data_IF_089395527295
#
_entry.id   IF_089395527295
#
_cell.length_a   1.000
_cell.length_b   1.000
_cell.length_c   1.000
_cell.angle_alpha   90.00
_cell.angle_beta   90.00
_cell.angle_gamma   90.00
#
_symmetry.space_group_name_H-M   'P 1'
#
loop_
_entity.id
_entity.type
_entity.pdbx_description
1 polymer ?
#
# COMPACT_ATOMS: atom_id res chain seq x y z
N UNK A 1 -1.49 -10.49 24.01
CA UNK A 1 -2.70 -11.06 23.39
C UNK A 1 -2.68 -12.12 22.72
N UNK A 2 -4.05 -13.24 22.16
CA UNK A 2 -3.93 -13.74 21.20
C UNK A 2 -4.60 -13.21 19.88
N UNK A 3 -3.95 -13.06 18.68
CA UNK A 3 -4.07 -12.28 17.66
C UNK A 3 -4.50 -13.16 16.53
N UNK A 4 -5.95 -13.36 16.13
CA UNK A 4 -6.63 -13.55 14.66
C UNK A 4 -6.48 -12.52 13.62
N UNK A 5 -5.89 -12.81 12.65
CA UNK A 5 -5.78 -11.94 11.10
C UNK A 5 -5.77 -12.99 10.01
N UNK A 6 -7.28 -12.37 9.47
CA UNK A 6 -7.48 -12.80 8.13
C UNK A 6 -7.99 -12.67 6.83
N UNK A 7 -6.84 -13.15 5.58
CA UNK A 7 -7.39 -12.44 4.93
C UNK A 7 -7.72 -12.97 3.30
N UNK A 8 -7.97 -12.28 1.97
CA UNK A 8 -8.37 -13.43 0.93
C UNK A 8 -7.49 -13.94 0.60
N UNK A 9 -6.19 -13.88 0.78
CA UNK A 9 -4.83 -14.38 0.13
C UNK A 9 -3.72 -13.97 0.49
N UNK A 10 -2.78 -14.81 0.01
CA UNK A 10 -1.39 -13.66 0.44
C UNK A 10 -0.58 -13.94 -0.82
N UNK A 11 -0.90 -13.42 -2.13
CA UNK A 11 -0.38 -12.68 -3.17
C UNK A 11 0.44 -11.66 -2.96
N UNK A 12 1.12 -11.26 -3.99
CA UNK A 12 1.98 -10.13 -4.25
C UNK A 12 1.26 -8.46 -4.41
N UNK A 13 0.74 -8.56 -3.36
CA UNK A 13 0.33 -7.12 -3.16
C UNK A 13 0.17 -6.09 -1.86
N UNK A 14 -0.14 -4.68 -1.79
CA UNK A 14 0.38 -3.98 -0.70
C UNK A 14 -0.65 -4.55 0.79
N UNK A 15 -1.34 -4.71 0.45
CA UNK A 15 -2.41 -5.06 1.95
C UNK A 15 -2.24 -6.44 2.18
N UNK A 16 -1.39 -7.30 1.58
CA UNK A 16 -0.52 -8.46 1.63
C UNK A 16 0.42 -8.43 2.30
N UNK A 17 1.42 -7.22 2.09
CA UNK A 17 2.48 -7.10 2.75
C UNK A 17 2.44 -6.74 4.24
N UNK A 18 1.63 -5.40 4.02
CA UNK A 18 1.27 -4.71 5.67
C UNK A 18 0.82 -6.22 6.33
N UNK A 19 -0.01 -6.75 5.49
CA UNK A 19 -0.73 -7.82 7.17
C UNK A 19 0.42 -8.99 7.31
N UNK A 20 1.41 -9.54 6.47
CA UNK A 20 2.23 -10.27 6.86
C UNK A 20 3.40 -9.08 7.76
N UNK A 21 4.01 -8.82 7.30
CA UNK A 21 4.82 -7.83 8.24
C UNK A 21 4.06 -7.42 9.52
N UNK A 22 3.02 -6.99 10.03
CA UNK A 22 2.15 -6.68 11.19
C UNK A 22 2.01 -7.84 12.08
N UNK A 23 1.73 -9.10 11.21
CA UNK A 23 1.97 -10.26 11.77
C UNK A 23 3.34 -10.62 12.51
N UNK A 24 4.56 -10.35 11.91
CA UNK A 24 5.55 -10.70 12.38
C UNK A 24 6.24 -9.86 13.03
N UNK A 25 5.94 -8.52 13.19
CA UNK A 25 5.86 -7.24 14.70
C UNK A 25 5.10 -7.95 15.48
N UNK A 26 3.97 -7.89 15.44
CA UNK A 26 3.16 -8.71 16.78
C UNK A 26 3.67 -10.00 17.14
N UNK A 27 4.29 -10.98 16.09
CA UNK A 27 4.65 -11.94 16.87
C UNK A 27 5.99 -11.57 17.69
N UNK A 28 7.11 -10.66 17.27
CA UNK A 28 8.38 -10.13 17.74
C UNK A 28 8.01 -9.32 19.11
N UNK A 29 7.16 -8.26 19.19
CA UNK A 29 6.98 -8.00 20.35
C UNK A 29 5.78 -8.98 21.56
N UNK A 30 5.92 -10.16 20.89
CA UNK A 30 5.60 -11.16 22.26
C UNK A 30 3.99 -12.06 21.75
N UNK A 31 3.11 -11.20 21.21
CA UNK A 31 1.85 -11.65 20.72
C UNK A 31 1.80 -12.88 20.29
N UNK A 32 0.75 -14.15 20.74
CA UNK A 32 0.28 -15.03 19.77
C UNK A 32 -0.26 -15.12 18.79
N UNK A 33 0.31 -15.07 17.24
CA UNK A 33 -0.11 -14.93 15.94
C UNK A 33 -0.70 -16.26 15.43
N UNK A 34 -2.25 -15.66 14.74
CA UNK A 34 -2.58 -16.76 13.86
C UNK A 34 -3.05 -16.05 12.43
N UNK A 35 -2.65 -15.91 11.24
CA UNK A 35 -2.87 -15.59 9.98
C UNK A 35 -3.30 -16.91 9.24
N UNK A 36 -4.53 -16.46 9.16
CA UNK A 36 -5.56 -17.40 8.08
C UNK A 36 -5.91 -16.69 7.00
N UNK A 37 -5.51 -17.54 5.55
CA UNK A 37 -6.10 -17.07 4.82
C UNK A 37 -7.09 -17.90 3.87
N UNK A 38 -7.99 -17.56 2.88
CA UNK A 38 -9.39 -17.89 2.56
C UNK A 38 -8.74 -18.53 1.38
N UNK A 39 -7.96 -18.43 0.20
CA UNK A 39 -7.67 -18.67 -1.44
C UNK A 39 -6.28 -18.95 -1.03
N UNK A 40 -5.94 -19.83 -2.62
CA UNK A 40 -4.69 -19.77 -3.49
C UNK A 40 -3.71 -20.51 -2.49
N UNK A 41 -2.33 -19.80 -2.75
CA UNK A 41 -0.94 -20.20 -2.67
C UNK A 41 -0.45 -19.07 -2.04
N UNK A 42 0.45 -19.33 -0.65
CA UNK A 42 0.86 -18.41 0.00
C UNK A 42 2.42 -17.95 -0.69
N UNK A 43 1.84 -16.92 -1.65
CA UNK A 43 3.56 -16.02 -2.43
C UNK A 43 4.14 -15.28 -1.38
N UNK A 44 3.67 -14.48 -0.61
CA UNK A 44 4.29 -13.75 0.97
C UNK A 44 3.80 -14.65 1.86
N UNK A 45 4.70 -14.88 3.02
CA UNK A 45 4.64 -15.60 3.85
C UNK A 45 5.61 -14.82 5.06
N UNK A 46 4.73 -15.09 6.28
CA UNK A 46 5.27 -13.91 7.42
C UNK A 46 6.77 -14.64 7.42
N UNK A 47 7.53 -14.03 7.77
CA UNK A 47 9.41 -14.10 8.20
C UNK A 47 9.34 -15.30 9.31
N UNK A 48 8.69 -14.60 10.59
CA UNK A 48 8.80 -14.97 12.03
C UNK A 48 8.15 -17.14 11.96
N UNK A 49 8.94 -17.60 12.50
CA UNK A 49 8.39 -18.59 12.35
C UNK A 49 7.35 -19.09 13.83
N UNK A 50 7.10 -18.34 14.95
CA UNK A 50 5.90 -18.16 15.65
C UNK A 50 4.90 -17.88 15.22
N UNK A 51 4.64 -17.34 14.12
CA UNK A 51 3.26 -16.77 12.92
C UNK A 51 2.52 -18.38 12.55
N UNK A 52 1.37 -18.58 12.94
CA UNK A 52 0.97 -19.53 12.29
C UNK A 52 0.19 -19.15 11.45
N UNK A 53 0.30 -19.81 10.09
CA UNK A 53 -0.15 -19.86 8.81
C UNK A 53 -1.20 -21.04 8.55
N UNK A 54 -2.40 -20.41 8.49
CA UNK A 54 -3.68 -21.73 8.13
C UNK A 54 -4.46 -21.46 6.70
N UNK A 55 -4.92 -22.10 5.75
CA UNK A 55 -5.76 -22.11 5.15
C UNK A 55 -6.71 -22.63 4.91
N UNK A 56 -7.66 -21.95 4.52
CA UNK A 56 -8.87 -22.26 4.81
C UNK A 56 -9.91 -23.02 3.48
N UNK A 57 -8.76 -23.25 3.05
CA UNK A 57 -8.74 -23.65 1.37
C UNK A 57 -10.50 -23.51 0.45
N UNK A 58 -11.03 -22.42 0.71
CA UNK A 58 -11.94 -21.70 0.15
C UNK A 58 -12.39 -22.15 -1.40
N UNK A 59 -13.31 -22.69 -1.68
CA UNK A 59 -13.65 -23.09 -3.35
C UNK A 59 -15.04 -21.98 -3.34
N UNK A 60 -14.88 -21.70 -4.52
CA UNK A 60 -16.10 -20.36 -4.84
C UNK A 60 -17.56 -21.13 -5.05
N UNK A 61 -17.89 -22.31 -4.59
CA UNK A 61 -19.09 -22.70 -4.27
C UNK A 61 -19.73 -22.68 -3.09
N UNK A 62 -21.22 -22.55 -2.36
CA UNK A 62 -22.04 -22.21 -1.40
C UNK A 62 -21.94 -23.49 -0.73
N UNK A 63 -21.50 -24.47 -0.85
CA UNK A 63 -21.04 -25.62 0.03
C UNK A 63 -19.90 -25.32 0.08
N UNK A 64 -18.89 -24.98 -0.67
CA UNK A 64 -17.15 -24.83 -0.08
C UNK A 64 -17.42 -23.57 0.42
N UNK A 65 -17.76 -22.66 0.70
CA UNK A 65 -17.87 -21.57 1.49
C UNK A 65 -18.10 -21.56 2.83
N UNK A 66 -19.75 -22.59 3.05
CA UNK A 66 -19.66 -23.04 4.02
C UNK A 66 -18.66 -23.99 4.82
N UNK A 67 -18.44 -25.02 4.52
CA UNK A 67 -17.23 -25.85 4.62
C UNK A 67 -16.36 -24.77 5.48
N UNK A 68 -15.62 -24.09 4.52
CA UNK A 68 -14.84 -22.77 4.86
C UNK A 68 -14.99 -22.19 5.97
N UNK A 69 -16.42 -21.79 6.33
CA UNK A 69 -16.79 -21.19 7.64
C UNK A 69 -16.97 -22.18 8.87
N UNK A 70 -17.23 -23.20 8.45
CA UNK A 70 -16.90 -24.44 9.86
C UNK A 70 -15.72 -24.45 10.27
N UNK A 71 -14.54 -24.50 9.10
CA UNK A 71 -13.14 -24.56 9.70
C UNK A 71 -12.95 -23.28 10.44
N UNK A 72 -13.35 -22.06 9.88
CA UNK A 72 -12.69 -20.68 10.71
C UNK A 72 -13.42 -20.82 11.85
N UNK A 73 -14.73 -21.20 12.01
CA UNK A 73 -15.25 -21.24 13.30
C UNK A 73 -14.71 -22.25 14.18
N UNK A 74 -13.44 -23.39 13.26
CA UNK A 74 -13.56 -24.60 14.82
C UNK A 74 -11.69 -23.74 14.93
N UNK A 75 -11.15 -23.11 14.03
CA UNK A 75 -9.76 -22.32 14.30
C UNK A 75 -10.10 -21.18 15.54
N UNK A 76 -11.20 -20.44 15.01
CA UNK A 76 -11.33 -19.21 16.10
C UNK A 76 -11.83 -19.74 17.43
N UNK A 77 -12.63 -21.10 17.95
CA UNK A 77 -12.91 -21.91 18.67
C UNK A 77 -12.04 -22.47 19.30
N UNK A 78 -11.02 -22.88 18.80
CA UNK A 78 -9.60 -23.43 19.04
C UNK A 78 -8.28 -22.30 19.75
N UNK A 79 -8.46 -21.47 19.19
CA UNK A 79 -7.05 -20.98 19.10
C UNK A 79 -7.79 -19.18 20.39
N UNK A 80 -8.98 -19.26 20.72
CA UNK A 80 -9.70 -18.55 21.53
C UNK A 80 -9.13 -16.85 21.47
N UNK A 81 -9.18 -16.36 20.21
CA UNK A 81 -8.11 -14.94 20.42
C UNK A 81 -9.25 -14.10 21.35
N UNK A 82 -8.39 -13.18 21.47
CA UNK A 82 -8.47 -11.75 22.15
C UNK A 82 -8.95 -10.74 20.85
N UNK A 83 -8.40 -10.53 19.84
CA UNK A 83 -8.96 -10.28 18.58
C UNK A 83 -9.23 -10.85 17.42
N UNK A 84 -9.99 -10.53 16.72
CA UNK A 84 -10.15 -11.21 15.12
C UNK A 84 -9.89 -10.15 14.40
N UNK A 85 -8.94 -9.81 13.50
CA UNK A 85 -8.43 -8.12 12.20
C UNK A 85 -9.18 -9.34 10.81
N UNK A 86 -9.87 -8.91 10.04
CA UNK A 86 -9.93 -8.75 8.71
C UNK A 86 -9.81 -8.50 8.00
N UNK A 87 -9.22 -8.74 6.81
CA UNK A 87 -8.45 -7.63 5.86
C UNK A 87 -9.23 -7.82 4.52
N UNK A 88 -9.61 -6.82 3.87
CA UNK A 88 -10.31 -7.18 2.74
C UNK A 88 -11.77 -7.49 2.72
N UNK A 89 -12.54 -7.31 1.41
CA UNK A 89 -13.93 -7.33 1.28
C UNK A 89 -14.06 -8.90 1.87
N UNK A 90 -13.88 -9.92 0.95
CA UNK A 90 -14.72 -10.86 1.31
C UNK A 90 -14.39 -11.38 3.03
N UNK A 91 -13.01 -11.89 3.31
CA UNK A 91 -13.01 -11.81 4.91
C UNK A 91 -13.67 -10.97 6.09
N UNK A 92 -13.46 -9.53 5.47
CA UNK A 92 -14.50 -8.25 5.88
C UNK A 92 -15.94 -9.26 6.33
N UNK A 93 -16.94 -9.34 5.04
CA UNK A 93 -18.27 -9.88 5.36
C UNK A 93 -18.23 -11.12 5.64
N UNK A 94 -17.43 -11.75 5.58
CA UNK A 94 -17.84 -13.36 5.79
C UNK A 94 -17.31 -13.75 7.59
N UNK A 95 -16.48 -12.67 7.65
CA UNK A 95 -16.34 -12.87 9.33
C UNK A 95 -16.90 -12.15 10.33
N UNK A 96 -17.73 -10.85 9.57
CA UNK A 96 -18.76 -10.36 10.52
C UNK A 96 -19.98 -11.35 10.52
N UNK A 97 -20.53 -12.11 9.56
CA UNK A 97 -21.71 -12.87 9.78
C UNK A 97 -21.18 -14.30 10.20
N UNK A 98 -19.62 -14.56 10.45
CA UNK A 98 -19.03 -15.32 11.07
C UNK A 98 -19.73 -15.27 12.64
N UNK A 99 -19.29 -14.10 13.22
CA UNK A 99 -19.64 -13.30 14.70
C UNK A 99 -20.84 -13.85 15.33
N UNK A 100 -21.65 -14.00 14.35
CA UNK A 100 -23.84 -14.35 15.10
C UNK A 100 -23.50 -15.35 15.74
N UNK A 101 -22.43 -16.54 15.08
CA UNK A 101 -22.78 -17.97 15.56
C UNK A 101 -21.09 -18.70 16.45
N UNK A 102 -20.71 -17.67 16.60
CA UNK A 102 -19.05 -17.34 16.61
C UNK A 102 -18.56 -16.60 17.88
N UNK A 103 -18.13 -16.28 19.06
CA UNK A 103 -17.80 -15.72 20.21
C UNK A 103 -16.23 -15.38 19.48
N UNK A 104 -16.31 -13.87 19.74
CA UNK A 104 -15.24 -12.59 18.92
C UNK A 104 -15.17 -11.93 19.61
N UNK A 105 -14.46 -11.79 21.03
CA UNK A 105 -14.57 -10.21 21.96
C UNK A 105 -14.03 -9.20 20.88
N UNK A 106 -13.52 -8.99 20.34
CA UNK A 106 -13.03 -7.67 19.58
C UNK A 106 -12.83 -8.44 18.14
N UNK A 107 -13.82 -7.61 16.95
CA UNK A 107 -13.83 -7.78 15.59
C UNK A 107 -13.35 -6.61 14.86
N UNK A 108 -12.62 -6.63 14.25
CA UNK A 108 -11.69 -5.11 13.82
C UNK A 108 -12.31 -5.62 11.95
N UNK A 109 -12.67 -4.58 11.25
CA UNK A 109 -12.84 -5.04 9.83
C UNK A 109 -11.99 -4.29 8.78
N UNK A 110 -10.66 -4.13 8.46
CA UNK A 110 -10.04 -3.50 7.69
C UNK A 110 -10.12 -3.72 6.27
N UNK A 111 -10.29 -2.05 5.49
CA UNK A 111 -10.50 -2.00 4.35
C UNK A 111 -9.38 -1.67 3.68
N UNK A 112 -8.49 -1.17 2.43
CA UNK A 112 -7.34 -1.52 1.68
C UNK A 112 -7.54 -0.55 0.33
N UNK A 113 -9.08 -0.25 0.58
CA UNK A 113 -8.82 0.59 -0.97
C UNK A 113 -10.23 1.70 -0.93
N UNK A 114 -9.97 2.54 -1.11
CA UNK A 114 -11.27 3.91 -1.37
C UNK A 114 -13.03 3.45 -2.13
N UNK A 115 -12.72 2.31 -2.67
CA UNK A 115 -13.92 1.48 -3.37
C UNK A 115 -13.85 0.15 -3.68
N UNK A 116 -14.73 -0.71 -2.83
CA UNK A 116 -14.35 -2.47 -3.28
C UNK A 116 -15.65 -2.85 -4.38
N UNK A 117 -15.15 -1.93 -5.85
CA UNK A 117 -15.69 -1.92 -6.94
C UNK A 117 -17.16 -2.43 -6.85
N UNK A 118 -17.88 -2.02 -6.70
CA UNK A 118 -19.78 -2.44 -6.85
C UNK A 118 -20.40 -2.08 -5.38
N UNK A 119 -21.66 -1.66 -5.96
CA UNK A 119 -22.56 -1.08 -5.11
C UNK A 119 -23.43 -2.14 -4.06
N UNK A 120 -23.08 -3.66 -4.59
CA UNK A 120 -23.56 -4.51 -3.97
C UNK A 120 -22.27 -4.88 -2.80
N UNK A 121 -20.76 -4.51 -2.88
CA UNK A 121 -20.24 -4.69 -1.89
C UNK A 121 -20.26 -3.71 -0.37
N UNK A 122 -20.69 -2.56 -1.22
CA UNK A 122 -20.74 -1.07 -0.45
C UNK A 122 -22.24 -1.59 0.57
N UNK A 123 -23.13 -2.21 0.27
CA UNK A 123 -24.36 -2.15 0.33
C UNK A 123 -24.08 -4.07 1.60
N UNK A 124 -23.25 -4.32 1.11
CA UNK A 124 -23.17 -5.51 1.95
C UNK A 124 -22.53 -5.28 3.39
N UNK A 125 -21.30 -4.50 3.55
CA UNK A 125 -20.94 -3.57 4.36
C UNK A 125 -21.82 -2.60 5.09
N UNK A 126 -22.76 -1.81 4.59
CA UNK A 126 -23.47 -0.98 5.66
C UNK A 126 -24.32 -2.44 6.35
N UNK A 127 -24.71 -3.32 5.84
CA UNK A 127 -25.80 -4.37 6.44
C UNK A 127 -24.99 -5.27 7.60
N UNK A 128 -23.99 -5.15 7.12
CA UNK A 128 -22.85 -5.82 8.17
C UNK A 128 -21.97 -5.47 9.53
N UNK A 129 -22.49 -3.85 8.97
CA UNK A 129 -21.22 -2.77 9.97
C UNK A 129 -21.62 -2.99 11.28
N UNK A 130 -23.01 -3.63 11.78
CA UNK A 130 -22.93 -3.13 13.58
C UNK A 130 -22.13 -4.98 14.01
N UNK A 131 -21.83 -5.73 12.83
CA UNK A 131 -20.79 -6.56 13.66
C UNK A 131 -19.41 -7.26 13.93
N UNK A 132 -18.90 -5.84 13.02
CA UNK A 132 -17.73 -5.59 13.86
C UNK A 132 -17.49 -4.44 14.77
N UNK A 133 -17.04 -4.53 15.71
CA UNK A 133 -16.56 -3.13 16.61
C UNK A 133 -16.14 -2.22 16.22
N UNK A 134 -15.68 -1.99 15.28
CA UNK A 134 -14.88 -1.28 14.36
C UNK A 134 -14.26 -1.32 13.15
N UNK A 135 -14.50 -0.36 12.20
CA UNK A 135 -13.85 -0.64 10.62
C UNK A 135 -12.69 0.05 10.74
N UNK A 136 -11.92 0.05 9.56
CA UNK A 136 -10.55 0.86 9.64
C UNK A 136 -10.07 1.05 7.81
N UNK A 137 -9.88 1.68 7.48
CA UNK A 137 -9.37 2.01 6.69
C UNK A 137 -8.03 2.50 6.04
N UNK A 138 -7.07 2.55 4.76
CA UNK A 138 -6.19 2.78 5.28
C UNK A 138 -5.32 4.72 4.51
N UNK A 139 -6.53 5.34 4.22
CA UNK A 139 -6.70 7.09 4.67
C UNK A 139 -7.74 7.84 4.86
N UNK A 140 -8.08 9.16 4.94
CA UNK A 140 -9.17 9.65 5.37
C UNK A 140 -10.04 9.85 4.13
N UNK A 141 -9.30 10.07 3.46
CA UNK A 141 -9.97 9.77 1.99
C UNK A 141 -10.45 8.59 1.25
N UNK A 142 -10.11 7.22 1.65
CA UNK A 142 -11.03 6.28 1.64
C UNK A 142 -11.74 6.48 2.73
N UNK A 143 -11.45 6.65 4.22
CA UNK A 143 -12.58 6.43 5.41
C UNK A 143 -13.94 7.41 4.83
N UNK A 144 -13.92 9.10 4.17
CA UNK A 144 -14.89 9.62 3.53
C UNK A 144 -15.77 9.05 2.50
N UNK A 145 -14.76 8.52 1.52
CA UNK A 145 -15.55 7.58 0.28
C UNK A 145 -16.43 6.65 0.85
N UNK A 146 -16.23 5.91 1.71
CA UNK A 146 -17.30 4.66 2.38
C UNK A 146 -18.06 5.54 3.45
N UNK A 147 -17.77 6.54 3.95
CA UNK A 147 -19.01 7.50 4.55
C UNK A 147 -19.99 7.75 3.55
N UNK A 148 -19.21 8.38 2.24
CA UNK A 148 -20.15 8.97 1.42
C UNK A 148 -21.08 7.90 0.67
N UNK A 149 -20.61 6.85 0.52
CA UNK A 149 -21.19 5.50 -0.40
C UNK A 149 -22.23 5.06 0.96
N UNK A 150 -22.47 5.91 2.00
CA UNK A 150 -23.12 4.80 2.95
C UNK A 150 -22.62 3.40 3.49
N UNK A 151 -21.51 2.99 3.00
CA UNK A 151 -21.37 1.45 3.41
C UNK A 151 -21.38 1.67 5.27
N UNK A 152 -21.25 2.31 6.04
CA UNK A 152 -20.51 2.70 7.22
C UNK A 152 -21.53 3.69 7.87
N UNK A 153 -22.02 3.33 9.24
CA UNK A 153 -22.24 4.77 10.38
C UNK A 153 -21.34 5.98 10.59
N UNK A 154 -21.76 6.77 10.85
CA UNK A 154 -20.82 7.62 11.31
C UNK A 154 -19.65 7.10 12.56
N UNK A 155 -18.98 7.33 12.44
CA UNK A 155 -17.61 6.92 13.86
C UNK A 155 -17.52 5.66 13.60
N UNK A 156 -18.11 4.77 12.77
CA UNK A 156 -17.78 3.17 12.52
C UNK A 156 -16.02 2.92 12.27
N UNK A 157 -16.04 3.93 11.19
CA UNK A 157 -14.45 3.95 10.68
C UNK A 157 -13.58 4.76 11.10
N UNK A 158 -12.30 4.51 11.34
CA UNK A 158 -11.08 4.99 11.57
C UNK A 158 -9.77 5.01 10.48
N UNK A 159 -9.40 6.00 10.28
CA UNK A 159 -8.29 5.74 9.62
C UNK A 159 -6.64 5.25 10.02
N UNK A 160 -6.14 4.06 9.48
CA UNK A 160 -5.22 3.23 10.17
C UNK A 160 -4.21 3.10 8.88
N UNK A 161 -3.19 4.04 8.57
CA UNK A 161 -2.15 4.51 7.53
C UNK A 161 -1.14 2.69 7.39
N UNK A 162 -1.52 2.53 5.80
CA UNK A 162 -0.20 1.63 5.86
C UNK A 162 1.19 1.75 6.32
N UNK A 163 1.38 0.37 7.27
CA UNK A 163 2.84 0.31 7.08
C UNK A 163 4.09 0.12 6.30
N UNK A 164 5.41 0.82 6.12
CA UNK A 164 6.29 0.34 5.58
C UNK A 164 7.41 0.34 6.21
N UNK A 165 8.30 -1.19 5.76
CA UNK A 165 9.22 -1.66 6.47
C UNK A 165 10.82 -0.86 5.98
N UNK A 166 10.90 0.02 7.22
CA UNK A 166 11.82 1.63 6.87
C UNK A 166 13.45 0.93 7.05
N UNK A 167 13.32 -0.04 7.32
CA UNK A 167 14.97 -0.72 7.27
C UNK A 167 15.19 -1.34 6.32
N UNK A 168 14.29 -2.27 5.48
CA UNK A 168 14.23 -3.22 3.79
C UNK A 168 14.61 -1.91 2.94
N UNK A 169 13.42 -0.69 3.03
CA UNK A 169 13.74 0.43 2.50
C UNK A 169 14.61 2.10 2.49
N UNK A 170 15.91 1.91 2.55
CA UNK A 170 16.52 2.65 3.04
C UNK A 170 17.81 2.71 1.88
N UNK A 171 18.25 4.12 1.67
CA UNK A 171 19.54 4.42 0.53
C UNK A 171 20.65 3.55 1.34
N UNK A 172 20.57 2.85 -0.40
CA UNK A 172 21.85 1.77 -0.03
C UNK A 172 23.17 2.24 -1.29
N UNK A 173 24.04 3.20 -1.04
CA UNK A 173 25.48 3.73 -2.46
C UNK A 173 25.57 2.53 -2.94
N UNK A 174 25.70 1.44 -2.59
CA UNK A 174 26.21 -0.15 -3.15
C UNK A 174 25.49 -0.47 -4.43
N UNK A 175 23.69 -0.72 -3.61
CA UNK A 175 23.02 -0.66 -4.69
C UNK A 175 22.40 0.03 -5.86
N UNK A 176 23.03 1.28 -5.42
CA UNK A 176 22.48 2.22 -6.12
C UNK A 176 24.06 1.98 -7.36
N UNK A 177 25.31 2.05 -7.43
CA UNK A 177 26.32 1.78 -8.25
C UNK A 177 26.22 0.73 -8.91
N UNK A 178 25.44 -0.73 -8.42
CA UNK A 178 25.35 -1.97 -9.36
C UNK A 178 24.14 -1.65 -10.01
N UNK A 179 22.92 -1.17 -9.61
CA UNK A 179 21.17 -1.08 -10.73
C UNK A 179 21.70 -0.12 -11.33
N UNK A 180 22.55 1.38 -11.44
CA UNK A 180 23.01 2.11 -12.63
C UNK A 180 23.87 1.42 -13.82
N UNK A 181 24.96 0.71 -13.04
CA UNK A 181 25.64 -0.19 -13.97
C UNK A 181 24.82 -1.15 -14.81
N UNK A 182 23.85 -1.83 -14.08
CA UNK A 182 22.91 -2.88 -14.97
C UNK A 182 22.42 -1.90 -16.11
N UNK A 183 21.71 -0.87 -15.65
CA UNK A 183 20.94 -0.08 -16.81
C UNK A 183 22.26 0.68 -17.65
N UNK A 184 23.53 0.44 -17.61
CA UNK A 184 24.25 1.18 -18.71
C UNK A 184 23.99 2.85 -18.35
N UNK A 185 23.83 3.34 -17.16
CA UNK A 185 23.89 4.42 -16.67
C UNK A 185 24.93 5.49 -15.75
N UNK A 186 25.30 6.25 -16.49
CA UNK A 186 26.58 6.79 -15.83
C UNK A 186 25.88 7.34 -14.96
N UNK A 187 26.96 7.46 -12.93
CA UNK A 187 26.58 7.99 -12.16
C UNK A 187 26.06 9.15 -11.95
N UNK A 188 25.93 10.31 -12.95
CA UNK A 188 25.81 11.61 -13.05
C UNK A 188 24.65 11.77 -13.46
N UNK A 189 23.89 10.67 -14.39
CA UNK A 189 22.85 10.50 -15.61
C UNK A 189 21.42 10.88 -14.71
N UNK A 190 20.66 11.45 -14.46
CA UNK A 190 19.24 11.54 -13.87
C UNK A 190 18.37 10.46 -14.88
N UNK A 191 18.09 9.68 -13.71
CA UNK A 191 17.12 8.74 -13.59
C UNK A 191 15.70 8.69 -12.73
N UNK A 192 14.50 8.73 -13.58
CA UNK A 192 13.41 8.85 -12.93
C UNK A 192 13.23 7.56 -12.91
N UNK A 193 12.07 6.67 -11.44
CA UNK A 193 11.74 5.55 -11.35
C UNK A 193 10.40 5.56 -11.07
N UNK A 194 9.19 4.33 -11.88
CA UNK A 194 7.88 4.40 -11.16
C UNK A 194 7.82 3.30 -11.57
N UNK A 195 6.94 2.34 -10.16
CA UNK A 195 6.86 1.47 -9.35
C UNK A 195 5.37 0.95 -9.71
N UNK A 196 4.97 -0.31 -10.38
CA UNK A 196 3.66 -0.42 -10.08
C UNK A 196 3.11 -1.30 -11.31
N UNK A 197 2.01 -2.10 -10.82
CA UNK A 197 1.17 -3.01 -12.19
C UNK A 197 0.86 -1.76 -13.24
N UNK A 198 1.43 -2.85 -14.45
CA UNK A 198 0.83 -1.89 -15.87
C UNK A 198 -0.54 -1.85 -16.21
N UNK A 199 -1.54 -1.29 -15.50
CA UNK A 199 -2.84 -1.28 -15.09
C UNK A 199 -3.36 0.34 -15.75
N UNK A 200 -4.64 0.83 -15.43
CA UNK A 200 -5.52 1.45 -15.97
C UNK A 200 -5.05 2.61 -14.64
N UNK A 201 -5.20 2.46 -13.51
CA UNK A 201 -4.72 3.01 -12.50
C UNK A 201 -3.83 3.70 -12.37
N UNK A 202 -2.56 3.22 -12.65
CA UNK A 202 -1.15 4.21 -12.85
C UNK A 202 -1.10 5.14 -13.93
N UNK A 203 -1.95 5.13 -14.54
CA UNK A 203 -2.01 6.22 -15.70
C UNK A 203 -0.60 6.05 -16.44
N UNK A 204 0.12 5.48 -16.67
CA UNK A 204 1.31 5.46 -17.20
C UNK A 204 1.44 6.34 -18.34
N UNK A 205 0.14 5.92 -19.52
CA UNK A 205 -0.07 6.68 -20.62
C UNK A 205 0.61 8.56 -19.92
N UNK A 206 -0.29 8.57 -19.17
CA UNK A 206 0.61 10.80 -18.50
C UNK A 206 1.94 10.12 -18.18
N UNK A 207 2.30 9.25 -17.56
CA UNK A 207 3.96 9.74 -17.44
C UNK A 207 4.73 9.61 -18.75
N UNK A 208 4.07 8.64 -19.70
CA UNK A 208 5.28 9.00 -21.30
C UNK A 208 4.57 10.51 -21.88
N UNK A 209 3.34 10.82 -21.39
CA UNK A 209 3.12 12.11 -22.32
C UNK A 209 3.49 13.33 -21.76
N UNK A 210 4.50 13.19 -20.10
CA UNK A 210 4.84 14.16 -19.20
C UNK A 210 6.11 14.43 -19.73
N UNK A 211 6.91 12.35 -19.73
CA UNK A 211 8.10 12.47 -20.35
C UNK A 211 8.76 13.12 -21.51
N UNK A 212 7.19 13.05 -22.90
CA UNK A 212 7.62 13.42 -24.01
C UNK A 212 7.84 14.97 -24.06
N UNK A 213 7.06 15.89 -23.06
CA UNK A 213 7.64 17.36 -22.54
C UNK A 213 8.99 17.37 -22.32
N UNK A 214 9.55 16.61 -22.09
CA UNK A 214 11.36 17.17 -21.19
C UNK A 214 12.43 17.22 -21.98
N UNK A 215 12.60 18.36 -22.83
CA UNK A 215 13.85 18.72 -23.69
C UNK A 215 14.76 17.90 -23.16
N UNK A 216 14.72 18.13 -21.78
CA UNK A 216 16.30 17.20 -21.23
C UNK A 216 16.54 15.76 -21.27
N UNK A 217 15.43 14.86 -22.06
CA UNK A 217 16.07 13.75 -22.01
C UNK A 217 16.08 13.08 -20.94
N UNK A 218 15.75 13.30 -19.76
CA UNK A 218 15.61 12.25 -18.48
C UNK A 218 15.50 10.21 -19.08
N UNK A 219 16.73 9.45 -18.65
CA UNK A 219 15.94 8.43 -18.41
C UNK A 219 14.89 8.34 -17.28
N UNK A 220 13.65 7.05 -17.92
CA UNK A 220 13.03 6.70 -16.78
C UNK A 220 13.39 5.22 -17.00
N UNK A 221 12.81 4.93 -15.89
CA UNK A 221 12.80 2.77 -15.08
C UNK A 221 11.50 2.57 -15.07
N UNK A 222 10.40 1.44 -15.75
CA UNK A 222 9.23 1.40 -15.34
C UNK A 222 9.66 0.14 -14.86
N UNK A 223 8.98 -0.33 -13.09
CA UNK A 223 9.19 -1.37 -12.53
C UNK A 223 7.59 -2.09 -12.93
N UNK A 224 7.55 -3.34 -13.45
CA UNK A 224 6.25 -3.98 -13.18
C UNK A 224 5.91 -4.57 -14.36
N UNK A 225 4.64 -5.31 -14.16
CA UNK A 225 3.96 -5.38 -15.38
C UNK A 225 2.61 -6.09 -15.62
N UNK A 226 1.94 -5.87 -16.79
CA UNK A 226 0.22 -5.96 -16.75
C UNK A 226 0.24 -5.82 -17.86
N UNK A 227 -1.13 -6.11 -18.20
CA UNK A 227 -2.02 -5.75 -19.43
C UNK A 227 -1.65 -4.34 -20.62
N UNK A 228 -1.38 -3.70 -19.85
CA UNK A 228 -1.05 -2.24 -20.99
C UNK A 228 0.46 -2.26 -21.56
N UNK A 229 1.36 -3.08 -21.18
CA UNK A 229 2.83 -3.19 -21.56
C UNK A 229 2.84 -3.06 -23.20
N UNK A 230 2.49 -4.11 -23.86
CA UNK A 230 2.75 -4.13 -25.25
C UNK A 230 2.30 -1.98 -25.77
N UNK A 231 1.12 -1.81 -25.11
CA UNK A 231 0.53 -0.35 -26.02
C UNK A 231 1.47 0.46 -25.63
N UNK A 232 1.77 0.87 -24.25
CA UNK A 232 2.89 1.67 -23.71
C UNK A 232 3.90 1.48 -24.46
N UNK A 233 4.58 0.40 -24.75
CA UNK A 233 5.59 0.26 -25.31
C UNK A 233 5.70 0.99 -26.47
N UNK A 234 4.83 1.07 -27.22
CA UNK A 234 3.65 1.51 -28.61
C UNK A 234 3.89 2.78 -28.57
N UNK A 235 3.21 3.27 -27.52
CA UNK A 235 3.16 4.73 -27.07
C UNK A 235 4.13 5.61 -26.81
N UNK A 236 5.83 4.75 -26.40
CA UNK A 236 6.87 5.58 -26.28
C UNK A 236 7.10 5.69 -27.31
N UNK A 237 7.20 4.56 -28.45
CA UNK A 237 7.66 4.91 -29.88
C UNK A 237 7.16 5.66 -30.68
N UNK A 238 5.78 5.70 -30.73
CA UNK A 238 4.56 6.85 -31.20
C UNK A 238 5.14 8.71 -30.40
N UNK A 239 5.34 8.95 -29.41
CA UNK A 239 5.96 9.76 -28.70
C UNK A 239 7.34 10.59 -28.54
N UNK A 240 8.57 9.72 -29.64
CA UNK A 240 9.84 9.51 -29.54
C UNK A 240 10.64 9.45 -28.48
N UNK A 241 10.26 8.78 -27.52
CA UNK A 241 10.99 8.49 -26.00
C UNK A 241 11.38 7.10 -26.02
N UNK A 242 11.26 6.73 -26.67
CA UNK A 242 11.36 4.72 -26.62
C UNK A 242 13.19 4.70 -26.21
N UNK A 243 13.63 5.60 -26.72
CA UNK A 243 15.10 5.28 -26.36
C UNK A 243 15.61 5.62 -24.87
N UNK A 244 14.35 6.50 -24.32
CA UNK A 244 14.43 6.74 -22.79
C UNK A 244 13.62 6.21 -21.73
N UNK A 245 13.09 4.81 -22.12
CA UNK A 245 11.97 4.31 -21.39
C UNK A 245 12.83 2.49 -21.21
N UNK A 246 12.62 2.66 -20.14
CA UNK A 246 13.70 1.02 -19.59
C UNK A 246 12.28 -0.04 -18.84
N UNK A 247 11.75 -0.87 -19.50
CA UNK A 247 10.28 -1.23 -18.82
C UNK A 247 11.33 -2.51 -18.30
N UNK A 248 11.62 -2.82 -17.00
CA UNK A 248 12.49 -3.97 -16.51
C UNK A 248 11.50 -5.36 -16.06
N UNK A 249 10.42 -5.01 -15.93
CA UNK A 249 9.57 -6.29 -15.88
C UNK A 249 9.23 -6.02 -14.23
N UNK A 250 8.58 -7.41 -13.80
CA UNK A 250 8.60 -7.69 -12.61
C UNK A 250 10.30 -7.34 -12.05
N UNK A 251 10.33 -6.45 -10.75
CA UNK A 251 11.31 -6.71 -9.78
C UNK A 251 11.01 -7.16 -8.64
N UNK A 252 12.57 -7.83 -7.62
CA UNK A 252 12.00 -8.03 -6.50
C UNK A 252 12.95 -7.49 -5.63
N UNK A 253 14.24 -6.65 -6.48
CA UNK A 253 15.40 -5.68 -5.66
C UNK A 253 14.77 -3.77 -5.37
N UNK A 254 13.05 -3.81 -5.36
CA UNK A 254 12.56 -2.40 -5.81
C UNK A 254 13.55 -1.50 -4.71
N UNK A 255 13.37 -1.76 -3.58
CA UNK A 255 14.46 -0.78 -2.52
C UNK A 255 15.74 -0.67 -3.14
N UNK A 256 16.67 -1.17 -4.21
CA UNK A 256 17.83 -1.03 -4.61
C UNK A 256 18.10 -0.11 -6.11
N UNK A 257 17.14 -0.60 -6.88
CA UNK A 257 15.95 0.68 -7.85
C UNK A 257 15.69 1.98 -6.94
N UNK A 258 15.00 1.80 -6.48
CA UNK A 258 15.02 3.28 -5.30
C UNK A 258 16.19 3.89 -5.15
N UNK A 259 16.93 3.39 -4.30
CA UNK A 259 18.56 3.71 -4.37
C UNK A 259 19.09 4.15 -5.74
N UNK A 260 18.97 3.49 -6.62
CA UNK A 260 19.72 4.09 -7.98
C UNK A 260 18.71 5.53 -8.25
N UNK A 261 17.69 5.49 -8.32
CA UNK A 261 16.46 6.73 -8.95
C UNK A 261 17.40 8.07 -8.31
N UNK A 262 16.96 9.09 -8.74
CA UNK A 262 16.90 10.78 -8.22
C UNK A 262 15.64 11.11 -7.94
N UNK A 263 14.41 10.59 -8.81
CA UNK A 263 13.55 11.04 -8.53
C UNK A 263 12.39 9.83 -8.95
N UNK A 264 11.59 9.86 -7.93
CA UNK A 264 10.39 8.59 -8.10
C UNK A 264 8.94 9.53 -8.50
N UNK A 265 8.43 9.10 -9.17
CA UNK A 265 7.24 8.93 -10.06
C UNK A 265 6.13 8.91 -10.10
N UNK A 266 5.15 9.31 -9.29
CA UNK A 266 3.57 8.43 -9.44
C UNK A 266 2.81 9.45 -10.31
N UNK A 267 2.63 8.38 -11.34
CA UNK A 267 1.28 9.15 -12.11
C UNK A 267 -0.11 8.54 -12.09
N UNK A 268 -0.64 8.04 -10.77
CA UNK A 268 -1.77 7.44 -10.90
C UNK A 268 -3.11 8.33 -10.90
N UNK A 269 -3.78 7.74 -11.24
CA UNK A 269 -5.09 8.50 -11.85
C UNK A 269 -6.43 8.33 -10.42
N UNK A 270 -5.94 6.99 -9.33
CA UNK A 270 -6.63 6.75 -8.25
C UNK A 270 -5.17 5.55 -7.38
N UNK A 271 -5.59 5.86 -5.95
CA UNK A 271 -4.71 5.51 -5.16
C UNK A 271 -5.59 5.02 -3.70
N UNK A 272 -5.29 3.79 -3.09
CA UNK A 272 -5.92 4.01 -1.78
C UNK A 272 -4.57 4.59 -1.05
N UNK A 273 -3.71 4.49 -0.96
CA UNK A 273 -2.72 5.29 -0.12
C UNK A 273 -1.72 5.43 -0.79
N UNK A 274 -1.35 5.00 -1.75
CA UNK A 274 0.61 5.11 -2.31
C UNK A 274 1.40 4.63 -1.79
N UNK A 275 1.42 3.38 -1.23
CA UNK A 275 2.55 2.50 -0.54
C UNK A 275 4.00 2.47 -1.46
N UNK A 276 4.02 2.70 -2.34
CA UNK A 276 5.26 2.67 -3.48
C UNK A 276 5.80 4.20 -3.03
N UNK A 277 5.31 4.72 -2.70
CA UNK A 277 5.37 6.42 -2.57
C UNK A 277 6.42 6.90 -1.33
N UNK A 278 5.51 6.24 -0.22
CA UNK A 278 6.07 5.60 1.03
C UNK A 278 7.45 5.45 0.99
N UNK A 279 7.08 3.77 0.02
CA UNK A 279 8.84 3.26 -0.05
C UNK A 279 9.90 4.37 -0.69
N UNK A 280 9.18 4.80 -1.59
CA UNK A 280 10.89 5.73 -2.65
C UNK A 280 10.98 6.69 -1.28
N UNK A 281 9.89 7.34 -0.51
CA UNK A 281 10.28 8.50 0.45
C UNK A 281 11.34 8.14 1.74
N UNK A 282 11.12 6.54 2.18
CA UNK A 282 11.57 5.86 3.32
C UNK A 282 13.39 5.48 2.48
N UNK A 283 13.26 5.46 1.37
CA UNK A 283 14.43 5.46 0.69
C UNK A 283 15.42 7.00 0.71
N UNK A 284 14.57 8.27 1.37
CA UNK A 284 14.91 9.46 1.23
C UNK A 284 15.04 10.20 -0.54
N UNK A 285 14.07 9.44 -0.90
CA UNK A 285 13.93 10.31 -2.79
C UNK A 285 12.84 10.92 -3.15
N UNK A 286 13.65 11.75 -3.70
CA UNK A 286 12.66 13.17 -4.21
C UNK A 286 11.18 12.53 -5.14
N UNK A 287 10.08 12.65 -4.85
CA UNK A 287 8.70 12.42 -4.89
C UNK A 287 8.19 13.26 -5.87
N UNK A 288 7.99 13.03 -6.99
CA UNK A 288 6.10 14.10 -7.85
C UNK A 288 5.70 12.37 -7.72
N UNK A 289 4.36 13.33 -7.33
CA UNK A 289 3.15 12.31 -7.56
C UNK A 289 2.18 12.94 -8.07
N UNK A 290 1.19 12.12 -7.82
CA UNK A 290 -0.22 12.61 -8.62
C UNK A 290 -0.87 12.57 -7.42
N UNK A 291 -1.96 13.69 -6.75
CA UNK A 291 -2.63 14.02 -5.54
C UNK A 291 -3.97 13.60 -5.58
N UNK A 292 -3.89 11.96 -4.93
CA UNK A 292 -5.10 10.84 -5.63
C UNK A 292 -4.98 9.99 -4.13
N UNK A 293 -6.16 9.97 -3.79
CA UNK A 293 -6.23 8.59 -2.35
C UNK A 293 -5.75 9.35 -1.82
N UNK A 294 -5.00 8.72 -0.69
CA UNK A 294 -4.07 8.66 0.73
C UNK A 294 -2.41 8.92 -0.09
N UNK A 295 -2.66 9.46 -1.53
CA UNK A 295 -0.76 10.46 -1.40
C UNK A 295 -0.69 11.55 -1.29
N UNK A 296 -1.40 12.47 -0.94
CA UNK A 296 -1.78 13.69 -0.55
C UNK A 296 -0.93 13.69 1.60
N UNK A 297 -1.69 12.47 2.09
CA UNK A 297 -1.55 12.06 2.89
C UNK A 297 -0.13 11.45 3.55
N UNK A 298 -0.07 10.98 2.43
CA UNK A 298 1.58 10.59 2.54
C UNK A 298 2.83 11.23 2.23
N UNK A 299 2.57 12.11 1.26
CA UNK A 299 3.38 13.05 0.51
C UNK A 299 3.73 14.41 1.18
N UNK A 300 2.40 14.89 1.82
CA UNK A 300 2.41 16.24 2.92
C UNK A 300 3.68 17.57 1.70
N UNK A 301 4.23 17.83 2.90
CA UNK A 301 5.14 19.09 2.06
C UNK A 301 6.88 18.14 1.56
N UNK A 302 7.07 17.28 1.62
CA UNK A 302 7.78 16.60 1.60
C UNK A 302 8.15 16.03 -0.09
N UNK A 303 7.55 16.79 -0.30
CA UNK A 303 7.75 15.86 -2.08
C UNK A 303 6.47 17.05 -3.01
N UNK A 304 6.62 16.85 -4.46
CA UNK A 304 5.81 17.29 -5.37
C UNK A 304 4.47 16.80 -5.64
N UNK A 305 2.92 17.48 -5.68
CA UNK A 305 2.18 16.48 -5.78
C UNK A 305 1.20 17.75 -7.15
N UNK A 306 0.85 16.85 -8.02
CA UNK A 306 0.20 17.72 -9.04
C UNK A 306 -1.33 16.86 -9.14
N UNK A 307 -2.15 17.26 -10.24
CA UNK A 307 -3.57 16.78 -10.27
C UNK A 307 -3.17 15.87 -11.24
N UNK A 308 -4.38 14.67 -10.73
CA UNK A 308 -4.30 13.18 -11.45
C UNK A 308 -4.45 13.91 -12.85
N UNK A 309 -3.82 12.69 -13.99
CA UNK A 309 -4.53 12.96 -15.49
C UNK A 309 -4.13 14.29 -16.39
N UNK A 310 -3.12 15.04 -15.46
CA UNK A 310 -2.50 16.27 -16.34
C UNK A 310 -0.60 15.95 -16.59
N UNK A 311 -0.42 15.84 -17.40
CA UNK A 311 0.71 15.53 -17.80
C UNK A 311 1.88 16.80 -18.19
N UNK A 312 1.00 17.84 -18.19
CA UNK A 312 1.56 19.23 -18.07
C UNK A 312 2.19 19.78 -16.86
N UNK A 313 1.62 19.52 -16.07
CA UNK A 313 1.99 19.60 -14.35
C UNK A 313 2.81 18.92 -13.79
N UNK A 314 2.63 17.38 -14.12
CA UNK A 314 3.60 15.88 -13.92
C UNK A 314 4.81 16.33 -14.67
N UNK A 315 4.91 16.83 -15.68
CA UNK A 315 6.22 17.23 -16.46
C UNK A 315 6.72 18.61 -15.83
N UNK A 316 5.85 19.75 -15.54
CA UNK A 316 7.04 20.88 -14.89
C UNK A 316 7.27 20.80 -13.64
N UNK A 317 6.79 19.30 -12.88
CA UNK A 317 6.94 18.89 -11.31
C UNK A 317 8.53 18.45 -11.31
N UNK A 318 8.49 17.52 -12.74
CA UNK A 318 10.07 16.44 -12.50
C UNK A 318 10.64 17.22 -12.71
N UNK A 319 10.54 18.47 -13.97
CA UNK A 319 11.52 19.31 -13.95
C UNK A 319 12.33 20.31 -12.86
N UNK A 320 11.16 20.68 -11.79
CA UNK A 320 11.23 21.31 -10.64
C UNK A 320 12.23 20.10 -9.84
N UNK A 321 12.36 19.20 -9.53
CA UNK A 321 12.75 18.26 -8.92
C UNK A 321 13.73 18.52 -9.36
N UNK A 322 13.93 17.85 -10.50
CA UNK A 322 15.63 17.84 -11.11
C UNK A 322 16.49 18.55 -11.19
N UNK A 323 15.87 19.77 -11.04
CA UNK A 323 16.45 21.16 -10.75
C UNK A 323 17.28 21.72 -9.64
N UNK A 324 16.66 20.95 -8.27
CA UNK A 324 16.99 20.91 -7.40
C UNK A 324 18.37 20.72 -7.16
N UNK A 325 18.87 21.56 -6.34
CA UNK A 325 20.62 21.22 -5.79
C UNK A 325 20.73 20.22 -5.30
N UNK A 326 21.84 19.72 -4.45
CA UNK A 326 22.48 18.67 -3.96
C UNK A 326 21.59 18.72 -2.36
N UNK A 327 22.05 19.83 -1.88
CA UNK A 327 21.70 20.22 -0.47
C UNK A 327 20.23 20.39 -0.32
N UNK A 328 19.54 20.79 -1.75
CA UNK A 328 18.04 20.63 -1.63
C UNK A 328 17.41 19.56 -1.72
N UNK A 329 18.15 18.91 -2.64
CA UNK A 329 17.64 17.64 -3.20
C UNK A 329 17.74 16.46 -1.34
N UNK A 330 18.97 16.55 -0.90
CA UNK A 330 19.35 15.61 0.65
C UNK A 330 18.35 16.59 1.46
N UNK A 331 17.81 17.75 1.85
CA UNK A 331 17.13 18.33 2.90
C UNK A 331 15.61 17.69 2.48
N UNK A 332 14.80 17.56 0.95
CA UNK A 332 13.88 17.60 0.87
C UNK A 332 13.91 15.98 1.16
N UNK A 333 14.77 15.16 0.88
CA UNK A 333 14.84 13.49 0.93
C UNK A 333 15.37 13.25 2.71
N UNK A 334 15.43 13.55 3.18
CA UNK A 334 15.61 13.21 4.69
C UNK A 334 14.17 14.02 5.29
N UNK A 335 13.35 14.97 4.66
CA UNK A 335 12.71 15.28 5.58
C UNK A 335 11.42 13.99 4.86
N UNK A 336 11.14 13.67 3.76
CA UNK A 336 11.01 12.34 3.48
C UNK A 336 10.53 11.29 3.75
N UNK A 337 11.86 11.02 4.40
CA UNK A 337 12.42 9.88 5.15
C UNK A 337 12.05 10.06 6.78
N UNK A 338 12.32 10.96 7.14
CA UNK A 338 11.40 11.45 8.84
C UNK A 338 10.21 10.75 8.93
N UNK A 339 9.36 11.90 8.03
CA UNK A 339 8.22 11.86 7.79
C UNK A 339 7.47 10.29 7.55
N UNK A 340 8.16 9.22 7.04
CA UNK A 340 7.67 8.53 6.88
C UNK A 340 8.48 6.95 7.99
N UNK A 341 9.41 7.46 8.61
CA UNK A 341 9.41 6.77 9.69
C UNK A 341 8.95 7.22 10.61
N UNK A 342 8.21 8.58 11.42
CA UNK A 342 7.56 8.85 11.97
C UNK A 342 6.14 8.70 11.99
N UNK A 343 5.48 8.23 11.11
CA UNK A 343 4.06 8.53 10.40
C UNK A 343 3.40 6.63 9.62
N UNK A 344 4.59 6.69 8.92
CA UNK A 344 4.15 5.32 8.19
C UNK A 344 5.20 4.22 8.22
N UNK A 345 5.90 4.41 9.43
CA UNK A 345 6.73 2.58 9.65
C UNK A 345 5.52 1.94 10.08
N UNK A 346 6.41 0.28 10.13
CA UNK A 346 5.27 -0.76 10.40
C UNK A 346 5.38 -0.69 11.69
N UNK A 347 5.84 -0.53 12.34
CA UNK A 347 5.96 0.00 13.81
C UNK A 347 4.72 0.71 14.17
N UNK A 348 5.18 2.13 13.65
CA UNK A 348 4.21 3.12 13.90
C UNK A 348 2.67 2.54 13.72
N UNK A 349 2.28 2.34 12.57
CA UNK A 349 1.03 1.64 12.19
C UNK A 349 0.65 0.30 13.14
N UNK A 350 1.61 -0.56 13.74
CA UNK A 350 1.49 -1.67 14.38
C UNK A 350 0.91 -1.10 15.75
N UNK A 351 1.73 0.04 16.21
CA UNK A 351 0.95 0.09 17.77
C UNK A 351 -0.53 1.45 17.24
N UNK A 352 -0.41 1.85 16.52
CA UNK A 352 -2.48 2.34 16.43
C UNK A 352 -3.07 0.88 15.94
N UNK A 353 -2.93 -0.57 15.59
CA UNK A 353 -3.59 -1.40 15.58
C UNK A 353 -4.01 -1.92 16.44
N UNK A 354 -2.99 -2.12 17.84
CA UNK A 354 -2.71 -2.32 19.04
C UNK A 354 -3.48 -1.63 19.85
N UNK A 355 -3.41 -0.38 19.75
CA UNK A 355 -4.41 0.79 20.48
C UNK A 355 -5.81 0.19 20.35
N UNK A 356 -6.32 0.16 18.63
CA UNK A 356 -7.65 -0.24 18.10
C UNK A 356 -8.08 -1.61 18.76
N UNK A 357 -6.96 -2.45 18.66
CA UNK A 357 -7.37 -3.88 19.31
C UNK A 357 -7.78 -3.79 21.08
N UNK A 358 -6.77 -3.18 21.50
CA UNK A 358 -7.48 -2.94 23.40
C UNK A 358 -8.34 -2.32 23.37
N UNK A 359 -9.03 -1.22 22.28
CA UNK A 359 -10.26 -0.40 22.67
C UNK A 359 -9.90 0.85 23.23
N UNK A 360 -8.53 1.33 23.19
CA UNK A 360 -7.95 2.77 23.30
C UNK A 360 -8.72 3.66 22.75
N UNK A 361 -8.38 4.71 23.16
CA UNK A 361 -9.28 6.11 22.60
C UNK A 361 -8.00 6.93 21.73
N UNK A 362 -8.30 6.74 20.49
CA UNK A 362 -7.28 6.99 19.38
C UNK A 362 -7.54 8.69 19.38
N UNK A 363 -8.68 9.29 19.94
CA UNK A 363 -8.51 10.90 19.99
C UNK A 363 -7.42 11.86 20.09
N UNK A 364 -6.37 11.15 20.64
CA UNK A 364 -5.16 12.19 21.25
C UNK A 364 -4.14 11.67 19.46
N UNK A 365 -3.99 10.18 19.70
CA UNK A 365 -3.02 10.42 17.79
C UNK A 365 -3.85 10.70 16.85
N UNK A 366 -5.00 11.21 16.42
CA UNK A 366 -5.71 11.98 15.33
C UNK A 366 -5.51 13.23 15.39
N UNK A 367 -4.77 14.00 16.51
CA UNK A 367 -4.49 15.21 16.62
C UNK A 367 -3.32 15.41 16.17
N UNK A 368 -2.09 14.38 16.59
CA UNK A 368 -0.97 14.25 16.29
C UNK A 368 -0.47 14.55 14.37
N UNK A 369 -1.64 13.89 13.91
CA UNK A 369 -1.80 14.16 12.18
C UNK A 369 -2.36 15.18 12.20
N UNK A 370 -3.06 16.09 12.39
CA UNK A 370 -3.49 17.50 12.10
C UNK A 370 -3.73 18.50 11.95
N UNK A 371 -1.66 18.49 12.61
CA UNK A 371 -0.91 20.11 12.66
C UNK A 371 -0.37 20.04 11.26
N UNK A 372 -1.02 21.39 10.48
CA UNK A 372 -1.24 21.71 9.21
C UNK A 372 0.36 21.84 8.72
#
# INVERSE_FOLDING_TARGET
MRILMVITGLGVGGAERLVTGLADHFADVGHEVLLVRFFGDAELRPSDPRVRLENLQMRRSPLGVLAAMVRFRRLVCSFRPDVVNSHMVHPNILTRLLRLVTPMPRLVSSAHNTNEQGRGRMLAYRLTDRLADISTNVSDEAVEAFKQQGALRPGRMVTIHNGIDTAAFTFDPAARERVRAELSLDQAAPLLLAVGRLWEQKDYPNLLQALARRPERPRLAIVGDGPLREELEAMAGSLGVADQVHFLGVRHDVPALMAASDVFVLSSAWEGFGLVVAEAMACGRVVVATDCGGVREVVGDAGFLVPPRNAEALAEAMGRARRLSDDERENLGRAARQRVVEHFSLEATAERYLAVYRDDDLSDQQQLQGTK
#
